data_IF_380726689256
#
_entry.id   IF_380726689256
#
_cell.length_a   1.000
_cell.length_b   1.000
_cell.length_c   1.000
_cell.angle_alpha   90.00
_cell.angle_beta   90.00
_cell.angle_gamma   90.00
#
_symmetry.space_group_name_H-M   'P 1'
#
loop_
_entity.id
_entity.type
_entity.pdbx_description
1 polymer ?
#
# COMPACT_ATOMS: atom_id res chain seq x y z
N UNK A 1 -18.86 18.17 6.66
CA UNK A 1 -17.97 16.99 6.98
C UNK A 1 -18.50 15.91 7.10
N UNK A 2 -17.54 14.77 6.16
CA UNK A 2 -18.28 13.25 6.39
C UNK A 2 -17.43 12.67 7.94
N UNK A 3 -17.81 11.93 8.26
CA UNK A 3 -17.66 11.21 9.26
C UNK A 3 -17.67 10.34 9.96
N UNK A 4 -17.07 9.01 10.39
CA UNK A 4 -17.30 7.89 11.54
C UNK A 4 -17.45 7.88 12.28
N UNK A 5 -18.01 7.20 12.47
CA UNK A 5 -17.85 6.33 14.42
C UNK A 5 -17.44 5.46 14.59
N UNK A 6 -17.08 4.90 15.99
CA UNK A 6 -16.40 4.00 16.48
C UNK A 6 -16.65 2.81 15.73
N UNK A 7 -18.07 2.87 15.91
CA UNK A 7 -18.88 1.64 15.07
C UNK A 7 -19.04 1.11 13.95
N UNK A 8 -19.11 1.91 13.06
CA UNK A 8 -19.02 1.61 11.91
C UNK A 8 -17.59 0.51 11.67
N UNK A 9 -18.30 -0.29 10.01
CA UNK A 9 -17.50 -1.66 9.80
C UNK A 9 -16.29 -1.10 9.06
N UNK A 10 -14.82 -1.48 8.58
CA UNK A 10 -14.41 -1.10 7.89
C UNK A 10 -14.60 -1.27 6.61
N UNK A 11 -15.77 -2.12 6.13
CA UNK A 11 -16.62 -2.15 4.40
C UNK A 11 -17.24 -0.57 5.03
N UNK A 12 -17.97 -0.82 5.78
CA UNK A 12 -18.92 0.60 5.23
C UNK A 12 -17.84 2.13 5.17
N UNK A 13 -17.14 1.95 6.06
CA UNK A 13 -15.79 3.30 6.02
C UNK A 13 -15.47 3.50 4.71
N UNK A 14 -14.80 2.32 4.31
CA UNK A 14 -13.95 2.32 3.25
C UNK A 14 -15.53 2.83 1.95
N UNK A 15 -16.41 2.66 1.49
CA UNK A 15 -18.15 2.43 1.24
C UNK A 15 -17.98 4.17 1.24
N UNK A 16 -18.21 4.93 2.43
CA UNK A 16 -18.06 6.14 2.64
C UNK A 16 -17.43 6.82 2.12
N UNK A 17 -15.89 6.42 1.97
CA UNK A 17 -14.87 7.44 1.49
C UNK A 17 -14.92 7.36 -0.16
N UNK A 18 -15.07 6.43 -0.80
CA UNK A 18 -15.11 5.38 -2.13
C UNK A 18 -16.54 6.80 -2.65
N UNK A 19 -17.57 6.83 -1.82
CA UNK A 19 -18.72 7.30 -2.30
C UNK A 19 -18.51 9.00 -2.45
N UNK A 20 -17.71 9.22 -1.68
CA UNK A 20 -17.45 10.82 -1.40
C UNK A 20 -15.93 11.51 -1.68
N UNK A 21 -15.47 10.28 -2.26
CA UNK A 21 -14.14 10.58 -2.94
C UNK A 21 -13.09 11.01 -1.75
N UNK A 22 -13.21 10.64 -1.10
CA UNK A 22 -11.92 11.32 0.23
C UNK A 22 -11.07 10.03 0.75
N UNK A 23 -9.74 10.43 0.93
CA UNK A 23 -8.83 9.49 1.69
C UNK A 23 -8.58 9.40 2.91
N UNK A 24 -9.34 10.59 4.25
CA UNK A 24 -9.45 10.49 4.95
C UNK A 24 -10.73 10.80 5.85
N UNK A 25 -11.04 9.75 7.00
CA UNK A 25 -12.20 10.21 7.55
C UNK A 25 -11.99 10.02 9.21
N UNK A 26 -12.37 11.26 10.06
CA UNK A 26 -12.61 11.21 10.97
C UNK A 26 -13.41 10.71 11.87
N UNK A 27 -12.71 10.21 12.88
CA UNK A 27 -13.36 9.56 13.91
C UNK A 27 -14.07 10.00 15.08
N UNK A 28 -15.42 10.29 15.63
CA UNK A 28 -15.85 10.53 17.23
C UNK A 28 -16.30 10.00 17.93
N UNK A 29 -15.94 10.10 19.18
CA UNK A 29 -16.79 9.17 19.97
C UNK A 29 -18.39 9.86 20.45
N UNK A 30 -18.94 8.94 21.29
CA UNK A 30 -20.19 9.41 21.19
C UNK A 30 -20.95 10.74 22.01
N UNK A 31 -19.88 11.35 22.37
CA UNK A 31 -20.14 12.98 22.79
C UNK A 31 -19.68 13.95 21.57
N UNK A 32 -19.23 13.12 20.56
CA UNK A 32 -18.72 14.18 19.31
C UNK A 32 -17.50 14.98 19.13
N UNK A 33 -16.58 14.37 20.41
CA UNK A 33 -15.26 14.12 20.33
C UNK A 33 -14.64 13.66 19.32
N UNK A 34 -13.40 14.05 18.21
CA UNK A 34 -12.42 13.85 17.63
C UNK A 34 -11.57 12.81 18.42
N UNK A 35 -11.45 11.32 17.98
CA UNK A 35 -10.81 10.01 18.51
C UNK A 35 -9.89 9.90 17.75
N UNK A 36 -9.91 10.40 16.44
CA UNK A 36 -8.53 10.09 15.65
C UNK A 36 -8.90 10.15 13.50
N UNK A 37 -8.24 9.68 12.83
CA UNK A 37 -8.48 9.79 11.49
C UNK A 37 -8.51 8.48 11.20
N UNK A 38 -9.34 7.97 10.34
CA UNK A 38 -8.86 6.56 9.64
C UNK A 38 -8.94 6.88 8.18
N UNK A 39 -7.66 6.12 7.57
CA UNK A 39 -7.17 6.47 6.17
C UNK A 39 -7.42 5.06 5.21
N UNK A 40 -7.74 5.34 4.00
CA UNK A 40 -7.55 3.96 3.35
C UNK A 40 -6.63 3.15 3.14
N UNK A 41 -5.43 3.33 3.75
CA UNK A 41 -4.26 3.27 4.02
C UNK A 41 -4.48 2.26 5.46
N UNK A 42 -5.01 2.60 6.82
CA UNK A 42 -5.39 1.86 7.60
C UNK A 42 -6.34 0.72 7.35
N UNK A 43 -7.34 0.91 6.76
CA UNK A 43 -8.38 0.01 5.86
C UNK A 43 -7.49 -1.13 5.70
N UNK A 44 -6.71 -0.77 4.76
CA UNK A 44 -6.06 -1.53 3.95
C UNK A 44 -4.83 -2.31 4.86
N UNK A 45 -4.47 -1.72 5.72
CA UNK A 45 -3.47 -2.45 6.24
C UNK A 45 -3.95 -3.37 7.11
N UNK A 46 -5.10 -2.89 7.86
CA UNK A 46 -6.40 -3.80 8.58
C UNK A 46 -6.48 -5.41 7.80
N UNK A 47 -6.50 -5.01 6.40
CA UNK A 47 -7.44 -6.05 5.82
C UNK A 47 -6.16 -6.72 5.58
N UNK A 48 -4.71 -6.77 5.49
CA UNK A 48 -3.56 -7.27 5.13
C UNK A 48 -3.36 -7.93 6.29
N UNK A 49 -3.38 -7.34 7.60
CA UNK A 49 -3.43 -8.47 8.92
C UNK A 49 -4.00 -9.62 8.96
N UNK A 50 -5.59 -9.96 8.61
CA UNK A 50 -6.35 -11.01 8.34
C UNK A 50 -5.56 -12.02 7.37
N UNK A 51 -4.86 -11.38 6.27
CA UNK A 51 -4.46 -12.51 5.16
C UNK A 51 -3.03 -13.37 5.16
N UNK A 52 -2.52 -14.04 4.54
CA UNK A 52 -1.33 -14.82 4.67
C UNK A 52 -0.17 -13.80 3.76
N UNK A 53 0.25 -12.79 4.22
CA UNK A 53 1.27 -11.77 4.27
C UNK A 53 2.05 -12.73 3.09
N UNK A 54 2.10 -13.81 3.28
CA UNK A 54 3.72 -14.57 2.61
C UNK A 54 2.97 -15.41 1.01
N UNK A 55 1.92 -15.31 1.10
CA UNK A 55 1.35 -16.16 0.03
C UNK A 55 2.08 -16.09 -1.69
N UNK A 56 2.21 -14.44 -1.37
CA UNK A 56 3.12 -14.30 -3.46
C UNK A 56 4.32 -14.62 -3.31
N UNK A 57 5.25 -14.34 -2.26
CA UNK A 57 6.39 -14.93 -2.50
C UNK A 57 6.71 -16.53 -2.20
N UNK A 58 5.85 -17.17 -1.92
CA UNK A 58 6.12 -18.66 -1.92
C UNK A 58 5.40 -19.35 -2.93
N UNK A 59 4.60 -18.20 -3.85
CA UNK A 59 3.53 -19.13 -5.09
C UNK A 59 4.92 -18.60 -6.12
N UNK A 60 5.60 -17.62 -5.95
CA UNK A 60 7.01 -17.08 -6.83
C UNK A 60 6.53 -16.17 -7.91
N UNK A 61 5.43 -15.48 -7.32
CA UNK A 61 5.09 -14.54 -8.20
C UNK A 61 5.54 -13.71 -9.53
N UNK A 62 4.75 -13.59 -9.96
CA UNK A 62 5.94 -13.32 -11.60
C UNK A 62 5.14 -11.46 -11.41
N UNK A 63 6.25 -10.49 -11.32
CA UNK A 63 5.77 -9.02 -10.90
C UNK A 63 4.79 -8.55 -11.98
N UNK A 64 5.05 -8.89 -13.87
CA UNK A 64 4.17 -8.37 -14.76
C UNK A 64 3.07 -8.93 -14.38
N UNK A 65 2.37 -10.22 -13.75
CA UNK A 65 1.44 -10.68 -13.22
C UNK A 65 0.41 -10.28 -11.52
N UNK A 66 1.28 -9.80 -11.20
CA UNK A 66 1.32 -8.83 -10.10
C UNK A 66 0.25 -7.24 -10.77
N UNK A 67 1.21 -6.81 -11.28
CA UNK A 67 0.93 -6.02 -12.34
C UNK A 67 -0.48 -6.09 -13.01
N UNK A 68 -0.46 -7.31 -13.78
CA UNK A 68 -1.94 -6.93 -14.59
C UNK A 68 -3.07 -7.33 -13.62
N UNK A 69 -2.75 -7.69 -12.44
CA UNK A 69 -3.77 -8.08 -11.57
C UNK A 69 -4.56 -6.57 -10.78
N UNK A 70 -3.93 -5.17 -11.26
CA UNK A 70 -3.78 -4.28 -10.31
C UNK A 70 -4.03 -3.08 -11.50
N UNK A 71 -4.12 -3.82 -12.50
CA UNK A 71 -4.62 -2.72 -14.19
C UNK A 71 -2.76 -1.74 -13.70
N UNK A 72 -2.16 -2.06 -13.14
CA UNK A 72 -0.58 -1.46 -13.10
C UNK A 72 0.73 -1.35 -14.23
N UNK A 73 1.20 -0.28 -14.00
CA UNK A 73 2.35 -0.31 -14.95
C UNK A 73 3.54 -0.76 -14.27
N UNK A 74 4.78 -1.21 -14.83
CA UNK A 74 6.06 -1.80 -13.67
C UNK A 74 6.55 -0.34 -14.55
N UNK A 75 6.96 0.71 -14.03
CA UNK A 75 7.65 1.99 -14.09
C UNK A 75 9.16 1.71 -13.99
N UNK A 76 9.23 1.16 -12.92
CA UNK A 76 11.08 0.83 -12.86
C UNK A 76 11.10 -0.67 -12.50
N UNK A 77 12.02 -1.91 -12.48
CA UNK A 77 13.25 -3.06 -12.90
C UNK A 77 11.97 -3.63 -13.98
N UNK A 78 12.68 -5.15 -13.46
CA UNK A 78 12.58 -6.40 -14.60
C UNK A 78 10.97 -6.70 -14.11
N UNK A 79 9.81 -6.71 -15.40
CA UNK A 79 8.54 -7.32 -15.14
C UNK A 79 8.54 -8.61 -14.97
N UNK A 80 9.38 -9.16 -15.38
CA UNK A 80 9.64 -10.52 -15.71
C UNK A 80 9.76 -11.29 -14.68
N UNK A 81 10.80 -10.69 -14.00
CA UNK A 81 11.34 -11.19 -12.65
C UNK A 81 10.02 -11.41 -11.85
N UNK A 82 10.84 -12.46 -10.21
CA UNK A 82 9.53 -13.01 -9.83
C UNK A 82 9.97 -12.70 -7.84
N UNK A 83 8.70 -12.34 -7.38
CA UNK A 83 8.54 -11.99 -6.32
C UNK A 83 8.73 -13.34 -5.41
N UNK A 84 9.77 -13.70 -4.25
CA UNK A 84 10.08 -14.75 -4.02
C UNK A 84 10.48 -14.93 -2.58
N UNK A 85 10.38 -13.46 -2.23
CA UNK A 85 11.37 -13.72 -0.57
C UNK A 85 10.52 -12.38 -0.56
N UNK A 86 10.15 -11.99 1.01
CA UNK A 86 8.96 -11.71 1.75
C UNK A 86 8.00 -11.21 2.15
N UNK A 87 7.12 -10.84 2.78
CA UNK A 87 5.80 -10.64 2.96
C UNK A 87 5.21 -9.63 2.29
N UNK A 88 3.99 -9.54 1.75
CA UNK A 88 3.13 -7.99 1.52
C UNK A 88 2.68 -7.18 2.96
N UNK A 89 2.54 -5.82 2.22
CA UNK A 89 1.90 -5.27 3.61
C UNK A 89 1.91 -3.67 3.05
N UNK A 90 0.70 -2.78 4.05
CA UNK A 90 0.53 -1.31 3.45
C UNK A 90 1.43 -0.55 4.52
N UNK A 91 1.88 0.49 4.03
CA UNK A 91 2.76 1.64 4.33
C UNK A 91 1.58 2.29 4.79
N UNK A 92 1.68 2.47 6.07
CA UNK A 92 0.77 3.98 6.71
C UNK A 92 1.32 4.94 6.80
N UNK A 93 0.62 5.78 6.98
CA UNK A 93 1.18 7.52 6.88
C UNK A 93 2.35 8.14 8.01
N UNK A 94 2.61 6.94 8.67
CA UNK A 94 3.56 6.93 9.83
C UNK A 94 4.78 6.61 9.72
N UNK A 95 5.86 7.52 8.92
CA UNK A 95 7.28 6.75 8.78
C UNK A 95 8.18 6.18 9.77
N UNK A 96 8.16 5.99 11.12
CA UNK A 96 8.27 5.66 12.44
C UNK A 96 7.93 4.31 12.63
N UNK A 97 6.47 4.23 12.19
CA UNK A 97 6.16 2.95 12.62
C UNK A 97 6.11 2.12 11.30
N UNK A 98 6.08 2.97 10.33
CA UNK A 98 6.52 1.83 8.76
C UNK A 98 8.17 1.77 8.80
N UNK A 99 8.87 2.15 9.35
CA UNK A 99 10.63 1.41 9.61
C UNK A 99 10.73 0.56 10.65
N UNK A 100 9.52 0.13 11.84
CA UNK A 100 9.61 -0.69 12.59
C UNK A 100 9.11 -1.93 12.20
N UNK A 101 8.57 -2.07 10.65
CA UNK A 101 7.61 -3.80 10.02
C UNK A 101 7.98 -3.66 9.10
N UNK A 102 9.01 -2.83 8.49
CA UNK A 102 9.48 -3.34 6.48
C UNK A 102 10.67 -3.85 7.03
N UNK A 103 10.65 -5.47 6.50
CA UNK A 103 12.10 -5.85 6.47
C UNK A 103 12.41 -6.07 5.12
N UNK A 104 13.70 -6.52 4.87
CA UNK A 104 14.25 -6.44 3.69
C UNK A 104 13.76 -7.69 2.80
N UNK A 105 13.15 -7.45 1.73
CA UNK A 105 12.55 -8.36 0.46
C UNK A 105 11.18 -8.34 0.42
N UNK A 106 10.48 -7.11 1.09
CA UNK A 106 9.45 -7.00 1.18
C UNK A 106 8.66 -6.46 0.02
N UNK A 107 7.44 -7.13 -0.33
CA UNK A 107 6.58 -5.71 -1.37
C UNK A 107 5.53 -4.55 -0.53
N UNK A 108 5.77 -3.80 -0.41
CA UNK A 108 4.70 -2.41 0.13
C UNK A 108 4.26 -1.83 -0.91
N UNK A 109 2.86 -1.59 -0.47
CA UNK A 109 1.94 -0.69 -1.37
C UNK A 109 1.36 0.24 -0.41
N UNK A 110 2.22 1.50 -1.49
CA UNK A 110 2.21 2.53 -0.53
C UNK A 110 0.90 3.54 -1.51
N UNK A 111 1.08 5.10 -0.66
CA UNK A 111 0.23 6.29 -1.24
C UNK A 111 1.67 6.89 -1.81
N UNK A 112 0.83 7.98 -2.21
CA UNK A 112 1.86 9.48 -2.78
C UNK A 112 3.07 10.02 -1.91
N UNK A 113 3.72 9.57 -0.82
CA UNK A 113 4.46 10.06 -0.30
C UNK A 113 5.83 10.04 -0.45
N UNK A 114 7.06 10.87 -1.25
CA UNK A 114 8.22 10.45 -1.64
C UNK A 114 9.00 9.95 -0.32
N UNK A 115 8.65 10.75 0.81
CA UNK A 115 9.86 10.04 2.10
C UNK A 115 9.35 8.63 2.50
N UNK A 116 8.26 8.21 2.16
CA UNK A 116 7.69 6.68 2.56
C UNK A 116 8.64 6.08 1.28
N UNK A 117 8.23 6.13 -0.10
CA UNK A 117 9.39 5.38 -1.04
C UNK A 117 10.59 5.50 -0.59
N UNK A 118 11.56 6.81 -0.20
CA UNK A 118 12.66 6.82 -0.23
C UNK A 118 13.20 5.73 1.33
N UNK A 119 12.41 5.57 2.39
CA UNK A 119 12.19 4.99 3.23
C UNK A 119 12.04 3.55 3.05
N UNK A 120 11.08 2.48 1.78
CA UNK A 120 11.40 1.50 1.36
C UNK A 120 12.21 0.94 1.05
N UNK A 121 13.22 1.98 0.42
CA UNK A 121 14.08 1.92 -0.86
C UNK A 121 15.45 1.52 0.00
N UNK A 122 15.38 2.34 1.49
CA UNK A 122 16.24 2.20 2.39
C UNK A 122 15.79 1.33 3.08
N UNK A 123 15.35 0.21 3.47
CA UNK A 123 15.21 -1.07 4.08
C UNK A 123 15.44 -2.00 2.96
N UNK A 124 15.94 -1.95 2.03
CA UNK A 124 15.96 -2.74 0.71
C UNK A 124 14.91 -3.66 0.65
N UNK A 125 13.29 -3.63 0.10
CA UNK A 125 12.38 -4.08 -0.35
C UNK A 125 12.53 -4.35 -1.70
N UNK A 126 11.66 -5.80 -1.98
CA UNK A 126 12.05 -6.04 -3.49
C UNK A 126 10.57 -5.49 -4.51
N UNK A 127 9.88 -4.61 -3.85
CA UNK A 127 9.03 -3.97 -4.73
C UNK A 127 8.16 -3.35 -4.21
N UNK A 128 7.84 -1.70 -4.62
CA UNK A 128 6.94 -1.03 -4.28
C UNK A 128 5.72 -0.53 -5.17
N UNK A 129 4.82 -0.82 -4.75
CA UNK A 129 3.67 -0.45 -5.49
C UNK A 129 2.74 1.04 -4.86
N UNK A 130 2.59 1.89 -5.81
CA UNK A 130 2.42 3.15 -5.54
C UNK A 130 1.08 3.30 -6.23
N UNK A 131 -0.37 3.22 -5.50
CA UNK A 131 -1.81 3.20 -5.98
C UNK A 131 -1.87 5.01 -6.14
N UNK A 132 -3.39 4.98 -6.33
CA UNK A 132 -3.66 6.27 -6.91
C UNK A 132 -3.61 7.08 -7.70
N UNK A 133 -2.74 6.30 -9.03
CA UNK A 133 -2.35 6.84 -9.97
C UNK A 133 -1.35 8.08 -9.96
N UNK A 134 -0.62 8.18 -8.98
CA UNK A 134 0.59 8.81 -8.34
C UNK A 134 1.76 8.70 -9.36
N UNK A 135 2.28 9.73 -10.01
CA UNK A 135 3.56 9.72 -10.16
C UNK A 135 4.92 9.54 -9.34
N UNK A 136 5.49 8.78 -9.46
CA UNK A 136 6.84 8.36 -8.81
C UNK A 136 8.29 9.74 -9.08
N UNK A 137 8.14 9.96 -8.57
CA UNK A 137 9.72 11.06 -8.50
C UNK A 137 10.63 9.80 -9.32
N UNK A 138 11.39 11.10 -10.30
CA UNK A 138 12.50 10.50 -11.37
C UNK A 138 13.67 10.37 -9.79
N UNK A 139 14.05 11.16 -8.68
CA UNK A 139 14.76 10.03 -7.64
C UNK A 139 14.26 8.95 -7.02
N UNK A 140 13.24 8.60 -7.04
CA UNK A 140 13.13 7.27 -6.44
C UNK A 140 12.88 6.53 -7.46
N UNK A 141 12.93 6.75 -8.20
CA UNK A 141 12.76 5.73 -9.65
C UNK A 141 14.64 5.37 -9.38
N UNK A 142 15.41 6.51 -9.90
CA UNK A 142 16.70 6.26 -10.01
C UNK A 142 17.40 5.52 -8.93
N UNK A 143 16.84 5.80 -7.47
CA UNK A 143 17.48 5.06 -6.60
C UNK A 143 17.22 3.82 -6.36
N UNK A 144 15.57 3.55 -7.12
CA UNK A 144 14.93 1.73 -6.96
C UNK A 144 16.43 1.58 -7.97
N UNK A 145 16.34 1.85 -9.57
CA UNK A 145 17.10 1.38 -10.48
C UNK A 145 18.37 0.84 -9.77
N UNK A 146 19.29 1.56 -8.92
CA UNK A 146 20.65 1.01 -8.52
C UNK A 146 20.70 0.08 -7.47
N UNK A 147 19.17 -0.01 -6.73
CA UNK A 147 19.41 -0.83 -5.60
C UNK A 147 18.33 -2.00 -6.03
N UNK A 148 17.85 -2.36 -7.83
CA UNK A 148 17.28 -3.22 -8.25
C UNK A 148 15.82 -3.56 -7.63
N UNK A 149 15.37 -2.20 -7.08
CA UNK A 149 13.64 -3.09 -6.87
C UNK A 149 12.84 -2.48 -7.83
N UNK A 150 12.32 -3.06 -7.59
CA UNK A 150 11.00 -2.61 -8.90
C UNK A 150 9.66 -2.09 -8.32
N UNK A 151 9.12 -1.04 -9.29
CA UNK A 151 8.41 -0.32 -8.84
C UNK A 151 7.14 -0.48 -9.60
N UNK A 152 6.16 -0.54 -9.16
CA UNK A 152 4.46 -0.74 -10.03
C UNK A 152 3.73 0.62 -9.75
N UNK A 153 3.24 0.43 -10.32
CA UNK A 153 1.91 2.25 -10.54
C UNK A 153 0.83 1.49 -11.05
N UNK A 154 -0.11 1.95 -9.93
CA UNK A 154 -1.69 1.54 -10.20
C UNK A 154 -2.44 2.68 -9.91
N UNK A 155 -3.38 2.53 -11.03
CA UNK A 155 -4.87 3.70 -10.77
C UNK A 155 -5.53 3.02 -9.10
N UNK A 156 -5.25 2.38 -8.57
CA UNK A 156 -6.46 1.76 -7.68
C UNK A 156 -5.67 2.36 -6.35
N UNK A 157 -6.88 2.47 -5.44
CA UNK A 157 -6.47 3.00 -4.22
C UNK A 157 -6.00 1.78 -3.46
N UNK A 158 -5.32 2.05 -2.59
CA UNK A 158 -4.06 1.12 -1.64
C UNK A 158 -5.72 0.00 -1.13
N UNK A 159 -6.32 -0.26 -0.85
CA UNK A 159 -7.06 -1.30 -0.08
C UNK A 159 -8.01 -1.97 -1.32
N UNK A 160 -8.19 -1.41 -2.52
CA UNK A 160 -8.15 -2.35 -3.95
C UNK A 160 -7.27 -2.82 -4.06
N UNK A 161 -6.53 -2.49 -4.14
CA UNK A 161 -4.34 -2.92 -4.09
C UNK A 161 -4.62 -4.23 -3.81
N UNK A 162 -4.82 -4.01 -2.51
CA UNK A 162 -4.41 -5.12 -1.35
C UNK A 162 -5.27 -6.19 -1.41
N UNK A 163 -6.94 -5.77 -1.63
CA UNK A 163 -7.58 -6.84 -2.07
C UNK A 163 -7.58 -7.62 -3.08
N UNK A 164 -7.27 -7.11 -4.70
CA UNK A 164 -6.80 -7.77 -5.32
C UNK A 164 -5.60 -8.78 -5.82
N UNK A 165 -4.55 -8.58 -4.86
CA UNK A 165 -3.37 -9.28 -4.76
C UNK A 165 -3.59 -10.45 -4.32
N UNK A 166 -4.57 -10.26 -3.35
CA UNK A 166 -4.31 -11.45 -2.42
C UNK A 166 -5.96 -12.57 -2.57
N UNK A 167 -6.49 -12.06 -3.51
CA UNK A 167 -7.59 -13.17 -4.45
C UNK A 167 -6.78 -14.43 -5.02
#
# INVERSE_FOLDING_TARGET
ITEADKSMSLKNAWDLMMEKSIVSLPIRDREGQLEGLITIGDIAKTYMDTTDSYLLSRAKTQYRRIAETIAGTVVEGNEHGYFTKGKVLVGTANPEMLKAYIESDDLIIMGDREEDHLQAIAQNVSCIIVGMGIEVSEKVIKLAHEREIVIIMSPYDTFTIARLINQ
#
